data_IF_011183338179
#
_entry.id   IF_011183338179
#
_cell.length_a   1.000
_cell.length_b   1.000
_cell.length_c   1.000
_cell.angle_alpha   90.00
_cell.angle_beta   90.00
_cell.angle_gamma   90.00
#
_symmetry.space_group_name_H-M   'P 1'
#
loop_
_entity.id
_entity.type
_entity.pdbx_description
1 polymer ?
#
# COMPACT_ATOMS: atom_id res chain seq x y z
N UNK A 1 -18.98 -12.44 17.62
CA UNK A 1 -18.14 -11.31 17.30
C UNK A 1 -16.88 -11.20 16.77
N UNK A 2 -17.50 -10.98 15.23
CA UNK A 2 -15.72 -10.77 14.93
C UNK A 2 -15.15 -9.51 14.71
N UNK A 3 -14.29 -9.48 15.63
CA UNK A 3 -13.54 -7.94 15.71
C UNK A 3 -12.82 -7.83 14.18
N UNK A 4 -13.78 -7.06 13.22
CA UNK A 4 -13.48 -6.59 11.89
C UNK A 4 -11.81 -5.82 12.13
N UNK A 5 -10.83 -6.61 11.71
CA UNK A 5 -9.43 -5.90 12.31
C UNK A 5 -8.85 -6.00 10.64
N UNK A 6 -8.04 -4.92 10.94
CA UNK A 6 -6.76 -4.98 9.73
C UNK A 6 -5.24 -4.85 9.96
N UNK A 7 -4.50 -5.24 9.24
CA UNK A 7 -2.95 -5.62 9.47
C UNK A 7 -2.79 -4.57 8.64
N UNK A 8 -1.77 -3.83 9.20
CA UNK A 8 -1.21 -2.56 8.55
C UNK A 8 0.44 -3.09 8.70
N UNK A 9 1.03 -3.54 7.44
CA UNK A 9 2.54 -3.80 7.07
C UNK A 9 2.99 -2.60 6.80
N UNK A 10 4.47 -2.63 7.49
CA UNK A 10 5.41 -1.08 7.29
C UNK A 10 6.77 -1.24 7.92
N UNK A 11 7.40 -0.86 6.85
CA UNK A 11 8.82 -0.87 6.76
C UNK A 11 9.42 -0.42 5.44
N UNK A 12 10.73 -0.16 5.29
CA UNK A 12 11.26 0.55 4.33
C UNK A 12 11.00 -0.17 2.79
N UNK A 13 11.21 0.33 1.62
CA UNK A 13 11.01 -0.33 0.32
C UNK A 13 12.03 -1.51 0.14
N UNK A 14 11.68 -2.87 -0.56
CA UNK A 14 12.31 -3.97 -0.30
C UNK A 14 12.33 -4.69 0.35
N UNK A 15 11.36 -4.26 1.73
CA UNK A 15 11.48 -5.44 2.84
C UNK A 15 10.26 -6.48 2.82
N UNK A 16 9.74 -6.50 1.43
CA UNK A 16 8.95 -7.71 1.10
C UNK A 16 7.75 -7.42 1.72
N UNK A 17 7.24 -6.42 1.61
CA UNK A 17 5.54 -6.23 2.25
C UNK A 17 4.13 -6.83 1.45
N UNK A 18 4.69 -5.72 0.02
CA UNK A 18 3.52 -6.81 -0.36
C UNK A 18 3.61 -8.41 -0.94
N UNK A 19 4.83 -8.97 -1.10
CA UNK A 19 5.03 -10.37 -0.94
C UNK A 19 4.21 -11.14 0.17
N UNK A 20 4.78 -10.35 1.58
CA UNK A 20 4.24 -11.42 2.96
C UNK A 20 2.46 -11.00 2.95
N UNK A 21 2.33 -9.49 2.66
CA UNK A 21 1.10 -9.40 2.50
C UNK A 21 -0.29 -9.98 1.92
N UNK A 22 0.33 -9.97 0.39
CA UNK A 22 0.03 -11.08 -0.16
C UNK A 22 -0.44 -12.66 0.17
N UNK A 23 0.52 -13.32 0.34
CA UNK A 23 0.63 -14.52 1.42
C UNK A 23 -0.57 -14.27 2.36
N UNK A 24 -0.18 -13.88 3.17
CA UNK A 24 -1.34 -13.11 4.79
C UNK A 24 -2.55 -12.84 4.31
N UNK A 25 -2.69 -11.81 3.38
CA UNK A 25 -4.11 -12.34 2.97
C UNK A 25 -4.81 -13.37 2.50
N UNK A 26 -4.31 -14.23 2.01
CA UNK A 26 -4.31 -15.52 1.14
C UNK A 26 -5.02 -16.38 2.55
N UNK A 27 -3.90 -16.82 3.01
CA UNK A 27 -3.88 -17.78 4.37
C UNK A 27 -5.48 -17.00 5.28
N UNK A 28 -5.71 -16.29 5.53
CA UNK A 28 -6.53 -15.25 6.31
C UNK A 28 -8.05 -15.11 5.60
N UNK A 29 -7.72 -15.67 3.85
CA UNK A 29 -9.00 -15.15 3.36
C UNK A 29 -9.62 -13.53 3.41
N UNK A 30 -8.77 -12.82 2.96
CA UNK A 30 -9.09 -11.32 3.48
C UNK A 30 -8.99 -10.79 2.13
N UNK A 31 -8.85 -9.35 2.14
CA UNK A 31 -8.74 -8.92 1.04
C UNK A 31 -7.20 -8.21 1.18
N UNK A 32 -6.62 -7.63 0.17
CA UNK A 32 -5.37 -7.48 0.28
C UNK A 32 -5.04 -5.95 -0.81
N UNK A 33 -4.55 -4.73 0.11
CA UNK A 33 -4.30 -3.39 -0.92
C UNK A 33 -2.98 -3.14 -0.11
N UNK A 34 -2.44 -2.91 -1.37
CA UNK A 34 -1.13 -1.85 -1.14
C UNK A 34 -1.13 -0.55 -1.39
N UNK A 35 -0.85 0.81 -0.51
CA UNK A 35 -1.31 2.06 -0.26
C UNK A 35 -0.42 2.76 -1.88
N UNK A 36 0.58 2.62 -2.22
CA UNK A 36 0.96 3.06 -3.25
C UNK A 36 0.65 2.96 -4.66
N UNK A 37 0.23 1.23 -4.88
CA UNK A 37 -0.85 1.54 -6.27
C UNK A 37 -2.51 1.92 -5.69
N UNK A 38 -2.76 1.89 -4.74
CA UNK A 38 -4.64 2.84 -4.61
C UNK A 38 -3.96 4.52 -4.55
N UNK A 39 -2.89 4.86 -4.29
CA UNK A 39 -2.52 6.49 -4.44
C UNK A 39 -2.39 6.68 -6.51
N UNK A 40 -1.32 5.72 -6.72
CA UNK A 40 -1.47 5.86 -8.42
C UNK A 40 -2.70 5.56 -8.96
N UNK A 41 -3.90 4.82 -8.49
CA UNK A 41 -5.14 4.81 -9.53
C UNK A 41 -6.13 5.47 -8.63
N UNK A 42 -5.81 6.37 -7.29
CA UNK A 42 -6.82 7.35 -6.94
C UNK A 42 -6.55 8.61 -8.11
N UNK A 43 -4.91 8.99 -8.23
CA UNK A 43 -4.54 10.09 -8.89
C UNK A 43 -4.28 9.86 -10.47
N UNK A 44 -4.51 8.76 -10.94
CA UNK A 44 -3.56 8.50 -12.46
C UNK A 44 -3.02 9.06 -12.64
N UNK A 45 -1.53 8.97 -11.71
CA UNK A 45 -0.25 9.30 -12.33
C UNK A 45 0.91 8.08 -11.40
N UNK A 46 1.75 7.48 -11.88
CA UNK A 46 2.40 7.23 -11.00
C UNK A 46 3.90 7.84 -9.72
N UNK A 47 3.72 7.36 -8.43
CA UNK A 47 3.90 8.16 -7.93
C UNK A 47 5.35 8.78 -7.96
N UNK A 48 6.64 8.40 -8.75
CA UNK A 48 7.47 8.95 -9.12
C UNK A 48 7.14 10.63 -9.92
N UNK A 49 5.96 10.14 -10.57
CA UNK A 49 5.74 11.88 -10.86
C UNK A 49 5.16 12.52 -10.46
N UNK A 50 4.31 11.97 -9.32
CA UNK A 50 3.47 12.91 -8.23
C UNK A 50 4.86 13.86 -7.42
N UNK A 51 5.76 12.88 -7.10
CA UNK A 51 7.14 13.74 -6.22
C UNK A 51 7.37 14.68 -7.04
N UNK A 52 7.93 14.48 -8.56
CA UNK A 52 8.53 15.11 -9.27
C UNK A 52 7.64 16.34 -9.51
N UNK A 53 6.07 16.46 -9.74
CA UNK A 53 5.27 17.84 -10.10
C UNK A 53 4.94 18.23 -8.09
N UNK A 54 4.88 17.60 -7.20
CA UNK A 54 3.89 18.25 -6.04
C UNK A 54 5.85 18.17 -4.80
N UNK A 55 6.64 17.72 -4.88
CA UNK A 55 7.41 17.64 -4.30
C UNK A 55 7.18 16.39 -3.12
N UNK A 56 8.05 16.47 -2.13
CA UNK A 56 7.39 15.30 -1.01
C UNK A 56 6.39 16.08 -0.02
N UNK A 57 6.06 17.41 -0.07
CA UNK A 57 5.07 17.73 0.68
C UNK A 57 4.06 17.84 -0.05
N UNK A 58 3.53 17.32 -1.21
CA UNK A 58 2.38 17.36 -1.83
C UNK A 58 1.84 15.83 -2.05
N UNK A 59 2.86 15.03 -1.99
CA UNK A 59 3.09 13.83 -1.57
C UNK A 59 2.49 12.86 -0.37
N UNK A 60 3.38 13.18 0.76
CA UNK A 60 3.34 13.20 2.38
C UNK A 60 1.69 13.92 3.02
#
# INVERSE_FOLDING_TARGET
>A
MSSSGSVFLVGPMGAGKTTIGKMLSTELGWDFYDSDRYIEEKSGANIPWIFDVEGESGFR
#
